data_IF_260096019043
#
_entry.id   IF_260096019043
#
_cell.length_a   1.000
_cell.length_b   1.000
_cell.length_c   1.000
_cell.angle_alpha   90.00
_cell.angle_beta   90.00
_cell.angle_gamma   90.00
#
_symmetry.space_group_name_H-M   'P 1'
#
loop_
_entity.id
_entity.type
_entity.pdbx_description
1 polymer ?
#
# COMPACT_ATOMS: atom_id res chain seq x y z
N UNK A 1 -34.32 -6.68 33.61
CA UNK A 1 -32.77 -6.00 33.22
C UNK A 1 -31.79 -6.43 33.14
N UNK A 2 -31.67 -7.31 32.16
CA UNK A 2 -29.84 -8.24 31.80
C UNK A 2 -29.14 -7.26 31.67
N UNK A 3 -27.99 -7.15 32.59
CA UNK A 3 -26.93 -6.47 32.18
C UNK A 3 -25.19 -6.87 31.88
N UNK A 4 -25.50 -7.22 30.37
CA UNK A 4 -24.80 -7.76 29.59
C UNK A 4 -23.67 -6.84 29.61
N UNK A 5 -22.85 -6.90 30.54
CA UNK A 5 -21.49 -6.33 30.60
C UNK A 5 -20.40 -7.01 29.85
N UNK A 6 -19.85 -6.29 28.76
CA UNK A 6 -18.60 -7.39 28.32
C UNK A 6 -17.20 -6.78 28.91
N UNK A 7 -17.18 -7.82 29.38
CA UNK A 7 -15.63 -7.58 30.46
C UNK A 7 -14.36 -8.87 29.47
N UNK A 8 -13.01 -7.74 28.82
CA UNK A 8 -12.06 -8.34 28.51
C UNK A 8 -10.93 -8.42 29.61
N UNK A 9 -10.72 -9.59 29.88
CA UNK A 9 -9.90 -10.53 30.70
C UNK A 9 -8.78 -10.68 29.52
N UNK A 10 -7.83 -9.55 30.56
CA UNK A 10 -6.14 -9.70 29.59
C UNK A 10 -5.67 -10.96 29.93
N UNK A 11 -4.73 -11.69 28.80
CA UNK A 11 -4.08 -13.30 28.88
C UNK A 11 -2.98 -13.39 30.56
N UNK A 12 -3.42 -14.33 30.99
CA UNK A 12 -3.47 -15.03 31.79
C UNK A 12 -1.35 -15.10 32.16
N UNK A 13 -0.24 -13.97 32.70
CA UNK A 13 0.88 -14.29 32.43
C UNK A 13 1.30 -13.18 31.35
N UNK A 14 0.56 -11.76 31.33
CA UNK A 14 1.15 -11.03 30.11
C UNK A 14 1.40 -9.69 31.51
N UNK A 15 2.95 -9.41 31.16
CA UNK A 15 3.59 -8.54 31.80
C UNK A 15 3.54 -7.34 31.33
N UNK A 16 2.48 -6.71 31.90
CA UNK A 16 2.25 -5.24 31.88
C UNK A 16 3.47 -4.46 32.61
N UNK A 17 3.80 -3.04 31.43
CA UNK A 17 4.47 -2.65 32.19
C UNK A 17 6.41 -2.77 32.35
N UNK A 18 6.70 -4.18 32.22
CA UNK A 18 7.98 -4.69 31.70
C UNK A 18 8.43 -4.96 30.54
N UNK A 19 9.27 -3.58 29.82
CA UNK A 19 9.92 -3.28 28.58
C UNK A 19 10.80 -4.74 28.21
N UNK A 20 10.78 -5.18 27.01
CA UNK A 20 11.61 -6.16 26.77
C UNK A 20 13.44 -5.98 27.06
N UNK A 21 13.89 -4.88 27.21
CA UNK A 21 14.96 -4.14 27.36
C UNK A 21 15.34 -3.80 28.82
N UNK A 22 14.35 -3.71 29.64
CA UNK A 22 14.20 -3.14 31.19
C UNK A 22 14.14 -4.00 32.28
N UNK A 23 14.79 -3.75 32.99
CA UNK A 23 14.70 -5.22 34.49
C UNK A 23 13.38 -4.70 35.07
N UNK A 24 12.87 -5.21 36.25
CA UNK A 24 11.98 -5.53 36.64
C UNK A 24 11.94 -3.91 38.05
N UNK A 25 13.32 -3.65 38.21
CA UNK A 25 13.86 -2.36 38.62
C UNK A 25 13.84 -0.98 38.09
N UNK A 26 13.62 -1.35 36.27
CA UNK A 26 13.97 -0.34 35.73
C UNK A 26 15.49 0.46 35.06
N UNK A 27 16.72 -0.58 35.14
CA UNK A 27 17.93 -0.79 34.98
C UNK A 27 17.63 -1.31 33.88
N UNK A 28 18.42 -1.09 32.77
CA UNK A 28 18.74 -1.63 31.42
C UNK A 28 19.43 -3.07 31.80
N UNK A 29 18.56 -3.78 30.67
CA UNK A 29 19.16 -5.66 30.46
C UNK A 29 20.91 -4.64 29.72
N UNK A 30 21.31 -6.37 29.93
CA UNK A 30 22.73 -6.26 29.02
C UNK A 30 22.48 -5.86 27.45
N UNK A 31 21.46 -6.21 26.87
CA UNK A 31 20.75 -6.46 25.04
C UNK A 31 20.65 -4.58 25.52
N UNK A 32 19.90 -4.18 26.46
CA UNK A 32 19.45 -3.19 26.48
C UNK A 32 20.51 -2.08 26.34
N UNK A 33 21.71 -1.88 27.00
CA UNK A 33 22.78 -1.85 27.24
C UNK A 33 23.32 -1.42 25.63
N UNK A 34 23.66 -2.35 25.02
CA UNK A 34 24.18 -2.40 24.04
C UNK A 34 23.64 -2.09 22.81
N UNK A 35 21.95 -2.29 22.83
CA UNK A 35 21.22 -1.12 21.89
C UNK A 35 21.11 0.21 22.20
N UNK A 36 21.44 0.85 23.43
CA UNK A 36 21.71 2.11 23.67
C UNK A 36 23.19 2.85 23.64
N UNK A 37 24.60 2.12 23.07
CA UNK A 37 26.03 2.58 22.98
C UNK A 37 25.77 2.62 21.48
N UNK A 38 25.14 1.80 20.41
CA UNK A 38 24.98 1.43 19.01
C UNK A 38 23.93 2.71 18.96
N UNK A 39 23.06 3.31 19.12
CA UNK A 39 22.20 4.12 18.71
C UNK A 39 22.92 5.36 19.35
N UNK A 40 23.84 5.49 20.52
CA UNK A 40 24.41 6.70 20.75
C UNK A 40 25.44 6.76 19.72
N UNK A 41 26.29 5.90 19.18
CA UNK A 41 27.34 6.02 18.43
C UNK A 41 26.53 6.38 16.52
N UNK A 42 25.99 5.28 16.38
CA UNK A 42 24.93 5.85 15.25
C UNK A 42 24.30 7.36 15.05
N UNK A 43 23.74 8.12 16.59
CA UNK A 43 23.97 9.50 16.72
C UNK A 43 24.76 10.59 16.03
N UNK A 44 25.95 10.08 16.81
CA UNK A 44 27.18 10.51 17.06
C UNK A 44 27.97 10.73 15.31
N UNK A 45 26.87 10.12 14.53
CA UNK A 45 27.59 9.56 12.84
C UNK A 45 27.22 10.83 12.10
N UNK A 46 25.74 11.29 12.94
CA UNK A 46 24.82 12.31 11.37
C UNK A 46 25.62 13.19 11.55
N UNK A 47 25.30 14.34 10.80
CA UNK A 47 25.42 15.85 10.65
C UNK A 47 25.01 16.57 11.74
N UNK A 48 25.57 17.76 12.15
CA UNK A 48 25.23 18.47 13.56
C UNK A 48 23.75 18.53 13.67
N UNK A 49 23.25 18.81 12.50
CA UNK A 49 21.96 19.54 12.39
C UNK A 49 20.60 18.77 12.72
N UNK A 50 21.36 17.20 12.40
CA UNK A 50 20.69 16.19 12.52
C UNK A 50 20.93 15.25 14.13
N UNK A 51 21.63 15.69 14.47
CA UNK A 51 22.23 14.88 15.97
C UNK A 51 20.71 15.12 16.98
N UNK A 52 20.56 13.98 17.59
CA UNK A 52 19.28 13.73 18.38
C UNK A 52 19.85 14.25 20.10
N UNK A 53 20.15 15.01 21.18
CA UNK A 53 20.14 14.76 21.96
C UNK A 53 20.14 14.39 22.86
N UNK A 54 20.87 13.40 23.34
CA UNK A 54 21.28 12.32 24.39
C UNK A 54 21.05 12.69 25.86
N UNK A 55 21.25 13.66 26.18
CA UNK A 55 21.43 13.84 27.56
C UNK A 55 20.42 13.99 28.08
N UNK A 56 19.27 13.82 27.78
CA UNK A 56 17.94 13.95 28.46
C UNK A 56 16.71 12.03 27.77
N UNK A 57 17.40 11.96 28.52
CA UNK A 57 16.09 10.39 28.05
C UNK A 57 14.89 10.56 28.38
N UNK A 58 14.21 10.81 26.90
CA UNK A 58 12.94 10.77 27.02
C UNK A 58 12.84 9.20 26.82
N UNK A 59 11.62 8.97 27.88
CA UNK A 59 10.93 7.48 28.05
C UNK A 59 10.34 7.22 26.90
N UNK A 60 9.82 8.27 25.71
CA UNK A 60 8.57 7.91 24.68
C UNK A 60 9.56 8.52 23.75
N UNK A 61 10.89 8.53 23.72
CA UNK A 61 11.56 9.12 22.19
C UNK A 61 11.41 7.47 21.83
N UNK A 62 11.63 6.48 22.21
CA UNK A 62 11.28 4.92 21.03
C UNK A 62 10.44 4.93 20.62
N UNK A 63 9.10 5.18 21.36
CA UNK A 63 7.64 5.48 20.46
C UNK A 63 7.38 6.24 19.49
N UNK A 64 8.20 7.47 19.58
CA UNK A 64 7.97 8.54 18.33
C UNK A 64 9.24 8.22 17.38
N UNK A 65 10.31 7.47 17.91
CA UNK A 65 10.94 6.57 16.52
C UNK A 65 10.34 5.58 15.46
N UNK A 66 9.74 5.03 16.53
CA UNK A 66 8.87 3.44 16.11
C UNK A 66 7.85 4.02 15.48
N UNK A 67 6.74 5.07 15.16
CA UNK A 67 5.66 5.53 15.24
C UNK A 67 5.99 6.20 13.27
N UNK A 68 7.84 6.65 13.45
CA UNK A 68 8.16 7.24 12.46
C UNK A 68 8.79 6.33 11.11
N UNK A 69 9.34 5.51 12.33
CA UNK A 69 9.76 4.32 11.13
C UNK A 69 8.55 3.41 10.55
N UNK A 70 7.32 3.37 11.21
CA UNK A 70 6.41 3.16 10.65
C UNK A 70 5.53 3.95 9.51
N UNK A 71 5.55 5.13 9.90
CA UNK A 71 5.21 6.42 9.06
C UNK A 71 6.02 6.22 7.19
N UNK A 72 7.08 6.29 7.47
CA UNK A 72 8.16 5.91 6.07
C UNK A 72 8.11 4.86 5.59
N UNK A 73 7.27 3.52 6.51
CA UNK A 73 7.45 2.46 5.17
C UNK A 73 6.06 2.45 4.85
N UNK A 74 5.01 3.19 5.50
CA UNK A 74 3.43 2.85 4.53
C UNK A 74 4.02 4.28 3.74
N UNK A 75 4.63 5.27 3.97
CA UNK A 75 4.82 6.50 2.89
C UNK A 75 5.68 5.53 1.40
N UNK A 76 6.80 5.26 1.45
CA UNK A 76 7.49 4.16 1.15
C UNK A 76 6.31 3.45 0.23
N UNK A 77 5.34 2.41 0.82
CA UNK A 77 4.90 1.61 0.41
C UNK A 77 3.50 2.33 -0.84
N UNK A 78 2.74 3.61 -0.13
CA UNK A 78 1.96 4.22 -0.87
C UNK A 78 2.86 4.66 -2.48
N UNK A 79 3.89 5.57 -1.89
CA UNK A 79 5.10 5.95 -3.55
C UNK A 79 4.85 4.73 -4.52
N UNK A 80 5.74 3.57 -4.06
CA UNK A 80 5.64 2.50 -4.42
C UNK A 80 4.67 2.08 -5.43
N UNK A 81 3.39 2.07 -4.88
CA UNK A 81 1.95 1.80 -5.24
C UNK A 81 1.22 2.53 -6.52
N UNK A 82 1.78 3.42 -6.53
CA UNK A 82 1.38 5.10 -7.30
C UNK A 82 2.37 5.10 -8.35
N UNK A 83 3.57 4.68 -8.10
CA UNK A 83 4.39 4.17 -9.78
C UNK A 83 4.07 2.90 -10.36
N UNK A 84 3.71 1.89 -9.57
CA UNK A 84 3.28 0.53 -10.27
C UNK A 84 1.73 1.43 -11.16
N UNK A 85 0.51 1.92 -10.65
CA UNK A 85 -0.70 2.30 -11.43
C UNK A 85 -0.49 3.07 -12.32
N UNK A 86 0.53 4.12 -11.94
CA UNK A 86 1.57 5.02 -13.28
C UNK A 86 2.09 3.91 -14.52
N UNK A 87 2.74 3.41 -14.04
CA UNK A 87 3.58 2.77 -14.92
C UNK A 87 2.26 1.78 -15.83
N UNK A 88 1.20 0.94 -14.98
CA UNK A 88 0.31 0.18 -15.70
C UNK A 88 -0.46 1.15 -16.72
N UNK A 89 -0.73 2.21 -16.24
CA UNK A 89 -1.05 3.28 -17.34
C UNK A 89 -0.19 3.70 -18.09
N UNK A 90 0.94 3.95 -18.06
CA UNK A 90 1.89 4.16 -19.64
C UNK A 90 1.84 2.59 -20.53
N UNK A 91 1.92 1.79 -19.76
CA UNK A 91 2.21 0.55 -20.69
C UNK A 91 1.07 -0.16 -20.96
N UNK A 92 -0.24 0.62 -21.00
CA UNK A 92 -1.19 -0.32 -21.01
C UNK A 92 -1.19 0.15 -22.88
N UNK A 93 -1.57 -0.76 -23.91
CA UNK A 93 -1.78 -1.09 -25.04
C UNK A 93 -2.66 0.11 -25.84
N UNK A 94 -2.05 1.35 -26.06
CA UNK A 94 -2.86 2.45 -26.21
C UNK A 94 -4.51 1.90 -27.62
N UNK A 95 -5.77 1.87 -27.58
CA UNK A 95 -6.86 1.83 -28.40
C UNK A 95 -5.84 2.49 -29.60
N UNK A 96 -5.69 1.83 -30.84
CA UNK A 96 -5.17 2.58 -32.30
C UNK A 96 -6.94 2.79 -32.53
N UNK A 97 -7.09 4.03 -33.24
CA UNK A 97 -8.51 4.35 -33.84
C UNK A 97 -8.64 3.87 -34.82
N UNK A 98 -9.41 2.86 -35.36
CA UNK A 98 -9.31 2.36 -37.08
C UNK A 98 -9.91 3.77 -37.67
N UNK A 99 -8.85 4.40 -38.84
CA UNK A 99 -9.12 5.46 -39.68
C UNK A 99 -9.64 4.96 -40.75
N UNK A 100 -11.20 4.79 -41.06
CA UNK A 100 -11.63 4.56 -42.13
C UNK A 100 -11.17 5.33 -43.20
N UNK A 101 -11.11 5.17 -44.41
CA UNK A 101 -11.12 5.61 -45.71
C UNK A 101 -12.39 6.29 -45.91
N UNK A 102 -12.19 8.25 -45.58
CA UNK A 102 -13.72 8.86 -46.32
C UNK A 102 -13.67 9.33 -47.49
N UNK A 103 -12.36 9.02 -48.38
CA UNK A 103 -12.25 9.64 -49.53
C UNK A 103 -13.48 9.55 -50.57
N UNK A 104 -14.43 8.48 -50.42
CA UNK A 104 -15.56 7.96 -51.46
C UNK A 104 -17.03 8.20 -50.88
N UNK A 105 -16.85 8.95 -49.14
CA UNK A 105 -18.04 9.29 -48.89
C UNK A 105 -18.69 10.39 -49.30
N UNK A 106 -20.16 10.96 -49.42
CA UNK A 106 -20.65 12.29 -49.69
C UNK A 106 -20.77 12.63 -48.29
N UNK A 107 -21.03 14.32 -47.98
CA UNK A 107 -20.79 14.93 -46.77
C UNK A 107 -22.43 14.36 -46.34
N UNK A 108 -23.68 13.87 -47.28
CA UNK A 108 -24.38 13.41 -46.39
C UNK A 108 -24.53 11.81 -45.69
N UNK A 109 -23.26 11.21 -46.12
CA UNK A 109 -23.19 9.99 -45.93
C UNK A 109 -22.45 10.29 -44.61
N UNK A 110 -21.07 11.25 -44.55
CA UNK A 110 -21.15 11.13 -43.60
C UNK A 110 -21.87 11.81 -42.17
N UNK A 111 -22.76 12.43 -42.32
CA UNK A 111 -23.84 13.07 -41.10
C UNK A 111 -24.40 11.76 -40.82
N UNK A 112 -25.12 10.92 -41.61
CA UNK A 112 -25.54 9.50 -41.09
C UNK A 112 -24.80 9.14 -40.38
N UNK A 113 -23.41 8.67 -40.84
CA UNK A 113 -22.00 7.66 -40.48
C UNK A 113 -22.33 8.43 -38.96
N UNK A 114 -22.01 9.44 -38.19
CA UNK A 114 -21.40 10.47 -37.27
C UNK A 114 -23.18 10.24 -36.14
N UNK A 115 -23.94 9.98 -36.74
CA UNK A 115 -25.34 10.75 -36.02
C UNK A 115 -25.54 8.82 -35.77
N UNK A 116 -25.25 8.21 -36.39
CA UNK A 116 -25.66 6.20 -36.09
C UNK A 116 -24.26 6.01 -35.00
N UNK A 117 -23.08 6.36 -35.34
CA UNK A 117 -21.76 6.23 -33.81
C UNK A 117 -22.45 6.37 -32.77
N UNK A 118 -22.87 7.89 -32.90
CA UNK A 118 -23.52 8.69 -32.05
C UNK A 118 -24.36 7.98 -30.84
N UNK A 119 -24.92 7.61 -31.88
CA UNK A 119 -25.96 6.78 -31.39
C UNK A 119 -25.42 5.37 -30.35
N UNK A 120 -24.57 4.58 -31.57
CA UNK A 120 -24.05 3.70 -31.06
C UNK A 120 -23.27 3.63 -29.88
N UNK A 121 -22.47 4.95 -29.47
CA UNK A 121 -21.81 5.30 -28.63
C UNK A 121 -22.92 5.56 -27.15
N UNK A 122 -23.78 6.02 -27.49
CA UNK A 122 -24.95 6.42 -26.44
C UNK A 122 -25.39 5.55 -25.91
N UNK A 123 -26.03 4.59 -26.62
CA UNK A 123 -26.59 2.94 -26.48
C UNK A 123 -25.40 1.76 -25.60
N UNK A 124 -24.22 2.17 -26.29
CA UNK A 124 -22.97 1.22 -25.48
C UNK A 124 -23.18 1.77 -24.09
N UNK A 125 -22.83 2.73 -24.02
CA UNK A 125 -22.93 3.83 -22.51
C UNK A 125 -24.11 3.58 -21.78
N UNK A 126 -24.58 2.87 -21.85
CA UNK A 126 -26.00 2.90 -21.38
C UNK A 126 -26.37 1.82 -20.98
N UNK A 127 -26.09 1.19 -22.02
CA UNK A 127 -26.91 -0.72 -22.07
C UNK A 127 -25.75 -1.81 -22.34
N UNK A 128 -24.04 -1.86 -22.63
CA UNK A 128 -23.05 -2.52 -22.65
C UNK A 128 -23.07 -2.94 -21.42
N UNK A 129 -23.08 -3.96 -21.17
CA UNK A 129 -22.06 -5.26 -20.43
C UNK A 129 -20.98 -5.29 -20.60
N UNK A 130 -20.29 -5.00 -18.82
CA UNK A 130 -18.99 -4.69 -18.58
C UNK A 130 -18.02 -5.46 -19.70
N UNK A 131 -18.12 -5.69 -20.96
CA UNK A 131 -17.23 -6.93 -21.36
C UNK A 131 -15.43 -6.05 -21.07
N UNK A 132 -15.27 -6.80 -20.49
CA UNK A 132 -13.54 -6.80 -19.80
C UNK A 132 -12.38 -7.34 -21.65
N UNK A 133 -11.65 -6.13 -21.42
CA UNK A 133 -11.14 -6.60 -22.62
C UNK A 133 -9.57 -8.24 -22.70
N UNK A 134 -10.30 -8.43 -23.58
CA UNK A 134 -9.21 -9.83 -23.36
C UNK A 134 -7.48 -9.63 -22.74
N UNK A 135 -7.28 -9.72 -21.31
CA UNK A 135 -6.04 -9.49 -20.97
C UNK A 135 -5.29 -10.81 -21.18
N UNK A 136 -4.40 -11.04 -20.82
CA UNK A 136 -3.69 -12.23 -20.73
C UNK A 136 -3.84 -13.00 -19.46
N UNK A 137 -4.09 -13.79 -18.98
CA UNK A 137 -4.25 -14.86 -17.74
C UNK A 137 -3.36 -14.59 -16.77
N UNK A 138 -1.55 -14.27 -17.38
CA UNK A 138 -0.68 -13.74 -16.18
C UNK A 138 -1.05 -12.79 -15.76
N UNK A 139 -1.69 -11.27 -16.43
CA UNK A 139 -1.97 -9.98 -16.32
C UNK A 139 -3.29 -9.67 -15.86
N UNK A 140 -4.06 -10.65 -16.04
CA UNK A 140 -5.57 -10.82 -15.12
C UNK A 140 -5.36 -10.89 -13.61
N UNK A 141 -4.29 -12.03 -13.44
CA UNK A 141 -3.62 -12.19 -11.69
C UNK A 141 -3.08 -11.15 -11.55
N UNK A 142 -2.06 -10.67 -12.16
CA UNK A 142 -1.28 -9.40 -11.85
C UNK A 142 -2.38 -8.00 -11.70
N UNK A 143 -3.37 -8.14 -12.42
CA UNK A 143 -4.21 -7.02 -11.90
C UNK A 143 -5.24 -7.31 -11.02
N UNK A 144 -5.71 -8.30 -10.72
CA UNK A 144 -6.74 -8.95 -9.64
C UNK A 144 -5.84 -8.73 -8.26
N UNK A 145 -4.77 -8.82 -8.33
CA UNK A 145 -3.78 -9.35 -7.41
C UNK A 145 -3.78 -7.57 -6.53
N UNK A 146 -3.51 -6.99 -7.84
CA UNK A 146 -2.80 -4.76 -7.73
C UNK A 146 -4.63 -4.35 -7.64
N UNK A 147 -5.59 -4.92 -7.70
CA UNK A 147 -7.02 -4.52 -7.47
C UNK A 147 -7.52 -4.96 -6.21
N UNK A 148 -7.17 -6.32 -5.73
CA UNK A 148 -7.70 -5.91 -4.06
C UNK A 148 -6.63 -6.24 -3.19
N UNK A 149 -5.69 -5.68 -4.15
CA UNK A 149 -4.47 -5.07 -2.54
C UNK A 149 -5.21 -3.55 -2.37
N UNK A 150 -5.89 -3.09 -3.71
CA UNK A 150 -5.96 -1.69 -3.81
C UNK A 150 -7.14 -0.98 -2.53
N UNK A 151 -8.11 -1.53 -2.13
CA UNK A 151 -9.40 -1.71 -1.12
C UNK A 151 -9.02 -2.11 -0.02
N UNK A 152 -8.67 -3.15 0.12
CA UNK A 152 -8.30 -4.09 1.79
C UNK A 152 -7.26 -3.79 2.63
N UNK A 153 -6.06 -3.53 1.80
CA UNK A 153 -5.09 -3.33 2.76
C UNK A 153 -4.43 -1.86 3.11
N UNK A 154 -5.64 -0.61 3.29
CA UNK A 154 -5.10 0.57 4.30
C UNK A 154 -5.12 0.02 5.66
N UNK A 155 -5.72 -0.88 6.30
CA UNK A 155 -5.70 -1.36 7.59
C UNK A 155 -4.78 -2.48 8.01
N UNK A 156 -4.14 -2.93 6.94
CA UNK A 156 -2.79 -3.85 7.51
C UNK A 156 -1.16 -4.12 6.91
N UNK A 157 -1.08 -2.99 5.86
CA UNK A 157 0.16 -2.64 5.35
C UNK A 157 0.96 -2.92 5.93
N UNK A 158 1.99 -4.16 5.73
CA UNK A 158 3.21 -4.85 6.41
C UNK A 158 3.58 -5.39 5.02
N UNK A 159 4.81 -5.34 4.50
CA UNK A 159 5.58 -5.69 3.57
C UNK A 159 5.82 -7.24 3.78
N UNK A 160 5.06 -7.99 5.04
CA UNK A 160 5.70 -9.42 5.71
C UNK A 160 3.99 -9.81 5.05
N UNK A 161 3.11 -9.35 4.34
CA UNK A 161 1.92 -9.60 3.81
C UNK A 161 2.07 -9.82 2.45
N UNK A 162 2.67 -9.25 1.68
CA UNK A 162 3.48 -8.94 0.38
C UNK A 162 4.13 -9.88 -0.13
N UNK A 163 5.13 -10.42 1.41
CA UNK A 163 6.27 -11.07 1.33
C UNK A 163 5.61 -13.24 0.92
N UNK A 164 4.30 -12.95 2.05
CA UNK A 164 3.61 -14.01 2.33
C UNK A 164 2.87 -14.67 1.19
N UNK A 165 2.18 -13.36 0.18
CA UNK A 165 1.38 -13.95 -0.82
C UNK A 165 2.18 -14.02 -1.82
N UNK A 166 3.92 -13.68 -1.82
CA UNK A 166 4.76 -14.07 -2.65
C UNK A 166 5.06 -15.53 -2.70
N UNK A 167 5.22 -15.51 -1.28
CA UNK A 167 5.96 -16.94 -0.95
C UNK A 167 4.86 -18.08 -1.12
N UNK A 168 3.20 -17.84 -1.07
CA UNK A 168 2.40 -18.89 -1.45
C UNK A 168 2.31 -19.05 -2.87
N UNK A 169 2.34 -17.51 -3.34
CA UNK A 169 2.53 -17.89 -5.39
C UNK A 169 3.64 -18.56 -5.72
N UNK A 170 4.90 -18.73 -4.90
CA UNK A 170 6.02 -19.43 -5.80
C UNK A 170 5.87 -20.73 -5.18
N UNK A 171 4.81 -21.13 -4.60
CA UNK A 171 4.88 -22.52 -4.24
C UNK A 171 6.36 -23.69 -3.72
N UNK A 172 6.46 -23.06 -2.58
CA UNK A 172 7.04 -24.15 -1.59
C UNK A 172 6.85 -23.71 -0.14
#
# INVERSE_FOLDING_TARGET
MNNTYLAHHGIKGMKWGVRRYQNSNGSLTPAGRKRYDRDIADNLGKKKDNRIDTSKPDPNRWVREDLERKKRLVDTSSSFVKQLQNLETETHPKPTRKIMDLSKMSDKELRDRINRELLEQQYNKLFSEIEQPTISKGRQIASDVLSVSGSALAVTGSALAIALSIKELRGK
#
